data_IF_503564841594
#
_entry.id   IF_503564841594
#
_cell.length_a   1.000
_cell.length_b   1.000
_cell.length_c   1.000
_cell.angle_alpha   90.00
_cell.angle_beta   90.00
_cell.angle_gamma   90.00
#
_symmetry.space_group_name_H-M   'P 1'
#
loop_
_entity.id
_entity.type
_entity.pdbx_description
1 polymer ?
#
# COMPACT_ATOMS: atom_id res chain seq x y z
N UNK A 1 6.39 -7.74 -18.84
CA UNK A 1 5.62 -7.07 -18.04
C UNK A 1 4.60 -5.99 -18.15
N UNK A 2 3.36 -5.89 -18.56
CA UNK A 2 2.55 -5.02 -19.18
C UNK A 2 2.63 -4.01 -18.09
N UNK A 3 2.75 -2.74 -18.59
CA UNK A 3 2.60 -1.21 -18.01
C UNK A 3 1.71 -0.99 -17.00
N UNK A 4 1.39 -1.06 -15.67
CA UNK A 4 0.44 -1.14 -14.72
C UNK A 4 -0.34 0.77 -14.93
N UNK A 5 -1.78 0.69 -15.10
CA UNK A 5 -2.40 1.64 -14.88
C UNK A 5 -1.83 2.37 -13.59
N UNK A 6 -1.64 3.61 -13.38
CA UNK A 6 -1.45 3.77 -11.86
C UNK A 6 -2.47 5.18 -11.85
N UNK A 7 -3.56 5.04 -10.72
CA UNK A 7 -5.05 5.58 -10.41
C UNK A 7 -4.42 6.31 -9.32
N UNK A 8 -5.14 7.62 -9.21
CA UNK A 8 -4.46 8.71 -8.15
C UNK A 8 -5.98 8.84 -7.17
N UNK A 9 -6.51 8.55 -6.18
CA UNK A 9 -7.67 9.00 -5.72
C UNK A 9 -7.37 10.24 -4.69
N UNK A 10 -7.87 10.86 -5.13
CA UNK A 10 -8.04 12.13 -3.96
C UNK A 10 -9.32 11.69 -2.58
N UNK A 11 -8.98 12.67 -1.40
CA UNK A 11 -10.32 12.14 -0.53
C UNK A 11 -11.57 12.32 -0.89
N UNK A 12 -12.27 12.71 -1.79
CA UNK A 12 -13.48 12.94 -2.34
C UNK A 12 -13.60 11.51 -2.94
N UNK A 13 -12.72 10.81 -4.16
CA UNK A 13 -12.73 9.61 -4.28
C UNK A 13 -12.82 8.20 -3.32
N UNK A 14 -13.01 8.25 -2.36
CA UNK A 14 -12.69 7.31 -1.07
C UNK A 14 -14.65 7.31 -0.04
N UNK A 15 -14.89 6.37 -0.51
CA UNK A 15 -16.39 6.23 -0.44
C UNK A 15 -16.48 5.80 1.87
N UNK A 16 -15.43 5.14 1.14
CA UNK A 16 -15.72 4.21 3.05
C UNK A 16 -13.70 3.53 3.34
N UNK A 17 -13.48 3.27 4.59
CA UNK A 17 -12.37 2.56 4.86
C UNK A 17 -13.00 1.62 6.41
N UNK A 18 -12.27 0.29 6.19
CA UNK A 18 -13.22 -0.69 7.25
C UNK A 18 -11.73 -0.96 7.45
N UNK A 19 -11.75 -1.53 9.03
CA UNK A 19 -10.57 -1.67 9.79
C UNK A 19 -11.48 -3.35 10.52
N UNK A 20 -10.87 -4.28 10.13
CA UNK A 20 -11.50 -5.43 11.07
C UNK A 20 -10.83 -6.56 11.44
N UNK A 21 -11.08 -7.35 12.22
CA UNK A 21 -10.37 -8.97 12.64
C UNK A 21 -11.18 -9.66 12.36
N UNK A 22 -11.48 -10.56 11.05
CA UNK A 22 -12.39 -11.61 10.57
C UNK A 22 -12.58 -12.55 12.22
N UNK A 23 -13.62 -13.39 12.23
CA UNK A 23 -14.00 -13.80 13.14
C UNK A 23 -12.83 -15.19 12.62
N UNK A 24 -12.38 -15.75 14.01
CA UNK A 24 -11.39 -16.87 13.60
C UNK A 24 -9.83 -16.44 13.05
N UNK A 25 -9.94 -15.33 12.86
CA UNK A 25 -8.75 -14.44 12.30
C UNK A 25 -7.65 -13.66 13.35
N UNK A 26 -6.74 -14.02 13.44
CA UNK A 26 -5.45 -13.24 14.30
C UNK A 26 -5.52 -11.69 13.62
N UNK A 27 -5.31 -11.26 12.71
CA UNK A 27 -4.95 -10.12 11.60
C UNK A 27 -5.62 -9.44 11.14
N UNK A 28 -5.45 -8.57 10.89
CA UNK A 28 -6.23 -7.03 10.35
C UNK A 28 -6.56 -7.33 9.22
N UNK A 29 -7.80 -6.75 8.89
CA UNK A 29 -7.98 -7.03 7.02
C UNK A 29 -8.33 -5.26 7.08
N UNK A 30 -7.89 -4.21 5.85
CA UNK A 30 -8.52 -3.33 5.87
C UNK A 30 -9.26 -2.94 4.19
N UNK A 31 -10.31 -2.65 4.64
CA UNK A 31 -10.97 -2.83 3.37
C UNK A 31 -10.92 -1.12 2.48
N UNK A 32 -10.80 -0.75 1.51
CA UNK A 32 -10.94 0.53 1.21
C UNK A 32 -11.29 0.56 0.14
N UNK A 33 -12.91 1.34 0.19
CA UNK A 33 -13.69 1.02 -1.48
C UNK A 33 -13.83 2.90 -1.45
N UNK A 34 -13.32 2.57 -2.78
CA UNK A 34 -12.98 3.98 -3.73
C UNK A 34 -14.14 3.86 -4.92
N UNK A 35 -14.25 4.89 -5.50
CA UNK A 35 -15.29 5.41 -6.51
C UNK A 35 -15.63 3.99 -7.72
N UNK A 36 -14.35 3.66 -7.85
CA UNK A 36 -14.46 2.38 -9.30
C UNK A 36 -13.86 0.96 -8.50
N UNK A 37 -13.27 0.50 -7.13
CA UNK A 37 -12.93 -0.35 -7.02
C UNK A 37 -12.96 -0.76 -5.27
N UNK A 38 -12.96 -1.87 -5.14
CA UNK A 38 -12.65 -2.08 -3.64
C UNK A 38 -11.20 -2.63 -3.23
N UNK A 39 -10.39 -2.46 -2.59
CA UNK A 39 -8.80 -2.90 -2.38
C UNK A 39 -8.99 -3.95 -0.77
N UNK A 40 -8.46 -4.90 -0.64
CA UNK A 40 -8.41 -5.58 0.69
C UNK A 40 -7.00 -5.75 0.90
N UNK A 41 -6.65 -4.96 1.97
CA UNK A 41 -5.17 -5.17 2.61
C UNK A 41 -4.91 -6.19 3.72
N UNK A 42 -3.75 -6.77 3.54
CA UNK A 42 -3.50 -7.58 4.91
C UNK A 42 -2.81 -6.49 5.58
N UNK A 43 -2.93 -7.15 6.99
CA UNK A 43 -2.12 -6.38 7.88
C UNK A 43 -0.85 -6.00 7.53
N UNK A 44 0.20 -6.85 7.19
CA UNK A 44 1.61 -6.20 7.40
C UNK A 44 1.81 -5.39 6.21
N UNK A 45 0.64 -5.54 5.02
CA UNK A 45 1.22 -4.17 4.48
C UNK A 45 0.36 -2.98 4.81
N UNK A 46 -0.64 -2.70 5.62
CA UNK A 46 -1.19 -1.85 6.41
C UNK A 46 -0.12 -1.26 7.75
N UNK A 47 0.97 -2.10 8.37
CA UNK A 47 1.93 -1.72 9.13
C UNK A 47 3.08 -0.95 8.00
N UNK A 48 3.05 -1.48 6.83
CA UNK A 48 4.31 -1.45 6.00
C UNK A 48 3.79 0.39 5.41
N UNK A 49 2.81 0.19 4.99
CA UNK A 49 2.38 1.69 4.43
C UNK A 49 2.16 3.07 5.92
N UNK A 50 2.26 2.33 7.45
CA UNK A 50 2.04 3.00 8.47
C UNK A 50 3.49 3.82 8.86
N UNK A 51 4.02 2.51 8.93
CA UNK A 51 5.96 2.95 8.85
C UNK A 51 6.38 3.84 8.29
N UNK A 52 6.27 3.88 6.45
CA UNK A 52 6.29 4.86 5.43
C UNK A 52 6.24 6.02 5.93
N UNK A 53 4.88 6.24 6.09
CA UNK A 53 4.12 7.38 6.50
C UNK A 53 4.88 7.85 7.74
N UNK A 54 4.87 7.26 8.72
CA UNK A 54 5.37 7.85 10.04
C UNK A 54 7.24 8.67 9.87
N UNK A 55 8.06 7.86 9.18
CA UNK A 55 8.80 7.83 8.70
C UNK A 55 9.04 8.85 8.02
N UNK A 56 8.59 9.20 6.95
CA UNK A 56 8.42 10.69 6.12
C UNK A 56 8.01 11.89 6.80
N UNK A 57 6.82 11.64 7.45
CA UNK A 57 5.89 12.80 7.88
C UNK A 57 6.78 12.95 9.53
N UNK A 58 7.49 11.99 10.70
CA UNK A 58 8.58 12.68 11.73
C UNK A 58 9.38 12.53 11.61
N UNK A 59 10.26 12.34 10.27
CA UNK A 59 11.63 12.61 10.56
C UNK A 59 11.95 13.82 9.94
N UNK A 60 12.78 15.20 10.36
CA UNK A 60 12.80 16.58 9.95
C UNK A 60 13.41 16.62 8.24
N UNK A 61 14.38 15.88 7.76
CA UNK A 61 15.01 16.31 6.67
C UNK A 61 14.50 14.87 5.44
N UNK A 62 13.82 13.85 6.35
CA UNK A 62 13.73 12.56 5.01
C UNK A 62 12.86 12.88 4.38
N UNK A 63 12.73 12.29 2.62
CA UNK A 63 11.53 12.99 1.86
C UNK A 63 11.07 11.56 0.90
N UNK A 64 11.70 10.71 1.40
CA UNK A 64 11.52 9.35 0.67
C UNK A 64 11.95 8.11 1.32
N UNK A 65 11.41 6.92 1.43
CA UNK A 65 11.69 5.46 1.89
C UNK A 65 10.79 4.72 1.12
N UNK A 66 11.49 3.63 0.62
CA UNK A 66 10.98 2.50 -0.28
C UNK A 66 11.03 1.11 0.81
N UNK A 67 10.19 0.57 0.83
CA UNK A 67 9.61 -0.83 1.19
C UNK A 67 9.49 -1.89 0.50
N UNK A 68 10.37 -2.79 0.05
CA UNK A 68 10.13 -3.64 -1.08
C UNK A 68 9.93 -5.00 -0.49
N UNK A 69 9.09 -5.90 -1.12
CA UNK A 69 8.51 -6.91 -0.63
C UNK A 69 10.11 -8.18 -0.69
N UNK A 70 10.58 -8.68 0.82
CA UNK A 70 11.11 -9.76 0.97
C UNK A 70 10.90 -10.90 1.55
N UNK A 71 11.13 -12.10 1.26
CA UNK A 71 10.90 -13.13 1.54
C UNK A 71 11.28 -13.60 2.79
N UNK A 72 11.02 -13.64 4.02
CA UNK A 72 12.04 -13.86 5.36
C UNK A 72 11.21 -15.68 5.89
N UNK A 73 12.55 -16.26 5.93
CA UNK A 73 12.86 -17.38 5.86
C UNK A 73 13.13 -17.58 7.33
N UNK A 74 12.84 -19.31 7.65
CA UNK A 74 12.82 -19.32 8.97
C UNK A 74 13.91 -18.82 10.06
N UNK A 75 15.38 -18.86 9.44
CA UNK A 75 16.44 -18.55 9.82
C UNK A 75 17.04 -17.10 9.77
N UNK A 76 15.92 -16.25 9.45
CA UNK A 76 15.59 -14.49 9.59
C UNK A 76 16.00 -13.97 10.49
N UNK A 77 15.90 -14.55 11.31
CA UNK A 77 15.61 -14.04 12.96
C UNK A 77 14.17 -13.30 13.58
N UNK A 78 13.33 -13.42 12.41
CA UNK A 78 12.29 -13.04 12.48
C UNK A 78 11.31 -13.43 13.46
N UNK A 79 10.77 -12.27 14.77
CA UNK A 79 9.50 -12.61 15.47
C UNK A 79 8.93 -13.47 14.86
N UNK A 80 8.25 -14.27 16.12
CA UNK A 80 7.00 -15.75 16.07
C UNK A 80 6.01 -14.15 15.72
N UNK A 81 4.75 -15.36 14.58
CA UNK A 81 3.35 -14.42 14.13
C UNK A 81 3.70 -13.53 13.17
N UNK A 82 4.87 -13.07 12.73
CA UNK A 82 4.87 -12.19 11.48
C UNK A 82 4.50 -13.03 10.33
N UNK A 83 4.35 -12.63 9.34
CA UNK A 83 3.80 -12.94 7.47
C UNK A 83 5.44 -13.04 7.14
N UNK A 84 5.59 -14.35 6.23
CA UNK A 84 6.67 -14.58 5.35
C UNK A 84 7.55 -13.32 4.78
N UNK A 85 6.45 -13.20 3.73
CA UNK A 85 6.61 -11.60 2.72
C UNK A 85 6.38 -10.49 3.93
N UNK A 86 7.07 -9.92 4.09
CA UNK A 86 7.58 -8.62 4.37
C UNK A 86 7.74 -7.25 3.38
N UNK A 87 7.18 -6.39 3.68
CA UNK A 87 7.93 -4.85 3.07
C UNK A 87 9.07 -4.74 3.88
N UNK A 88 10.33 -4.35 3.70
CA UNK A 88 11.24 -3.83 4.05
C UNK A 88 12.10 -2.61 3.65
N UNK A 89 12.85 -1.94 4.37
CA UNK A 89 13.05 -0.62 3.80
C UNK A 89 14.71 -1.51 2.70
N UNK A 90 14.70 -0.34 1.53
CA UNK A 90 15.65 -0.57 0.99
C UNK A 90 16.93 0.26 1.10
N UNK A 91 17.81 -0.20 0.42
CA UNK A 91 19.28 0.77 0.70
C UNK A 91 19.45 1.66 -0.51
N UNK A 92 18.35 1.94 -1.34
CA UNK A 92 17.87 2.94 -2.65
C UNK A 92 18.40 4.26 -2.33
N UNK A 93 19.14 5.24 -2.78
CA UNK A 93 19.38 6.30 -2.54
C UNK A 93 17.64 7.27 -2.46
N UNK A 94 17.47 8.38 -1.70
CA UNK A 94 16.23 8.88 -1.47
C UNK A 94 16.24 9.89 -2.81
N UNK A 95 17.68 10.54 -3.42
CA UNK A 95 16.97 11.15 -4.95
C UNK A 95 16.41 10.18 -5.59
N UNK A 96 16.72 9.19 -5.69
CA UNK A 96 16.24 7.62 -7.11
C UNK A 96 15.39 7.26 -6.63
N UNK A 97 14.52 7.41 -5.51
CA UNK A 97 13.30 6.82 -4.90
C UNK A 97 12.46 8.09 -5.74
N UNK A 98 12.32 9.46 -4.87
CA UNK A 98 11.59 10.35 -5.19
C UNK A 98 11.64 10.62 -7.00
N UNK A 99 13.13 10.23 -7.73
CA UNK A 99 12.87 10.57 -8.81
C UNK A 99 11.83 9.64 -9.68
N UNK A 100 11.62 8.11 -9.25
CA UNK A 100 10.78 7.20 -9.59
C UNK A 100 9.35 7.67 -9.37
N UNK A 101 9.28 8.60 -7.78
CA UNK A 101 7.76 8.53 -7.88
C UNK A 101 6.78 9.24 -8.19
N UNK A 102 8.36 10.78 -8.64
CA UNK A 102 7.52 11.38 -9.61
C UNK A 102 7.28 11.23 -10.91
N UNK A 103 7.97 10.24 -11.62
CA UNK A 103 7.47 10.17 -12.87
C UNK A 103 6.32 8.67 -12.64
N UNK A 104 6.21 8.24 -12.05
CA UNK A 104 4.90 7.52 -11.09
C UNK A 104 3.60 8.27 -11.36
N UNK A 105 3.72 9.39 -10.80
CA UNK A 105 2.27 10.28 -10.71
C UNK A 105 2.27 10.93 -11.95
N UNK A 106 3.22 11.27 -12.54
CA UNK A 106 3.32 12.89 -13.48
C UNK A 106 2.11 11.33 -14.43
N UNK A 107 2.22 9.99 -14.90
CA UNK A 107 1.18 9.25 -15.72
C UNK A 107 -0.21 8.92 -14.93
N UNK A 108 -0.22 9.03 -13.22
CA UNK A 108 -1.18 9.19 -13.01
C UNK A 108 -2.62 9.47 -13.42
N UNK A 109 -3.86 8.96 -13.29
CA UNK A 109 -5.00 9.20 -13.99
C UNK A 109 -5.72 9.60 -12.45
N UNK A 110 -6.15 10.50 -12.22
CA UNK A 110 -7.34 10.78 -10.99
C UNK A 110 -8.50 10.32 -11.15
N UNK A 111 -9.02 9.84 -10.15
CA UNK A 111 -10.33 8.81 -10.59
C UNK A 111 -10.99 9.95 -9.57
N UNK A 112 -12.44 10.53 -10.41
CA UNK A 112 -13.27 10.66 -10.20
C UNK A 112 -14.90 10.61 -10.29
N UNK A 113 -16.01 11.06 -9.76
CA UNK A 113 -17.46 10.26 -9.27
C UNK A 113 -17.90 9.85 -10.77
N UNK A 114 -18.04 9.20 -11.31
CA UNK A 114 -18.11 8.37 -12.53
C UNK A 114 -17.22 7.62 -13.50
N UNK A 115 -16.00 7.12 -12.86
CA UNK A 115 -15.50 6.27 -13.41
C UNK A 115 -15.88 4.99 -13.40
N UNK A 116 -17.13 4.10 -13.65
CA UNK A 116 -17.13 2.87 -13.26
C UNK A 116 -16.84 1.97 -14.13
N UNK A 117 -15.51 1.99 -14.36
CA UNK A 117 -15.06 0.71 -14.95
C UNK A 117 -15.71 -0.72 -13.78
N UNK A 118 -16.66 -1.40 -14.29
CA UNK A 118 -17.17 -2.83 -13.52
C UNK A 118 -16.07 -3.09 -12.48
N UNK A 119 -16.56 -3.17 -11.27
CA UNK A 119 -15.61 -4.59 -10.63
C UNK A 119 -17.14 -5.85 -10.85
N UNK A 120 -16.14 -7.03 -10.99
CA UNK A 120 -17.37 -8.28 -11.39
C UNK A 120 -18.27 -8.36 -10.04
N UNK A 121 -19.18 -8.39 -10.08
CA UNK A 121 -20.19 -9.17 -9.70
C UNK A 121 -20.14 -10.57 -8.53
N UNK A 122 -19.46 -10.45 -7.33
CA UNK A 122 -19.21 -11.59 -7.00
C UNK A 122 -20.22 -12.63 -6.92
N UNK A 123 -20.65 -13.64 -7.50
CA UNK A 123 -21.72 -14.56 -7.22
C UNK A 123 -21.48 -15.21 -6.12
#
# INVERSE_FOLDING_TARGET
MSEKEVRIYPNESVKRIIAFIPPEHLHLRLILELEDQIIVLHEATVAAITRAYIDITTHPLRKAVELERRFLGKDSGKKPFYARSQLLETNRLEKEIVDEALRILARGKVVSEGDTSHPPSLG
#
